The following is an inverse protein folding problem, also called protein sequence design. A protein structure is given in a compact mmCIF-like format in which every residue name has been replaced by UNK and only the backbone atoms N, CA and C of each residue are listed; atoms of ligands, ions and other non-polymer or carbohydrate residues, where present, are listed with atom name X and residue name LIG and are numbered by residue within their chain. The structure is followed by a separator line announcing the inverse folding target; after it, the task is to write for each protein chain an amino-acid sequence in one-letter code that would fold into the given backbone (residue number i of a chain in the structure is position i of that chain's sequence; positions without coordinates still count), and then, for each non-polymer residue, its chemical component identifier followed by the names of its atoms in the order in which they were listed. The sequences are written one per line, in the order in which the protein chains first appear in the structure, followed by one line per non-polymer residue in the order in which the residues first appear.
data_IF_639437804237
#
_entry.id   IF_639437804237
#
_cell.length_a   1.000
_cell.length_b   1.000
_cell.length_c   1.000
_cell.angle_alpha   90.00
_cell.angle_beta   90.00
_cell.angle_gamma   90.00
#
_symmetry.space_group_name_H-M   'P 1'
#
loop_
_entity.id
_entity.type
_entity.pdbx_description
1 polymer ?
#
# COMPACT_ATOMS: atom_id res chain seq x y z
N UNK A 1 7.98 -0.14 -38.55
CA UNK A 1 6.62 -0.57 -37.54
C UNK A 1 7.59 -0.22 -36.10
N UNK A 2 6.41 0.56 -35.26
CA UNK A 2 7.03 1.01 -34.14
C UNK A 2 7.04 -0.36 -32.97
N UNK A 3 8.44 -0.70 -32.77
CA UNK A 3 8.32 -1.76 -31.42
C UNK A 3 7.33 -1.15 -30.18
N UNK A 4 5.83 -1.63 -30.02
CA UNK A 4 5.28 -1.63 -28.83
C UNK A 4 6.01 -2.46 -28.20
N UNK A 5 6.42 -1.43 -27.11
CA UNK A 5 6.82 -1.82 -26.24
C UNK A 5 6.30 -2.79 -24.79
N UNK A 6 5.78 -3.31 -25.41
CA UNK A 6 5.09 -4.43 -24.08
C UNK A 6 5.63 -4.48 -22.65
N UNK A 7 5.43 -3.48 -22.45
CA UNK A 7 5.94 -3.39 -20.87
C UNK A 7 4.60 -4.40 -20.17
N UNK A 8 5.15 -5.69 -19.42
CA UNK A 8 4.06 -6.40 -18.88
C UNK A 8 2.85 -5.84 -17.84
N UNK A 9 1.99 -5.82 -17.84
CA UNK A 9 0.78 -5.05 -16.74
C UNK A 9 1.35 -4.91 -15.35
N UNK A 10 1.54 -3.92 -14.57
CA UNK A 10 1.38 -4.39 -13.84
C UNK A 10 0.53 -5.06 -12.65
N UNK A 11 0.67 -5.90 -11.89
CA UNK A 11 -0.63 -6.63 -11.01
C UNK A 11 -0.53 -6.30 -10.06
N UNK A 12 -1.94 -6.00 -9.55
CA UNK A 12 -1.79 -5.52 -8.15
C UNK A 12 -1.06 -7.05 -7.24
N UNK A 13 -0.56 -6.47 -5.87
CA UNK A 13 -0.28 -7.61 -5.12
C UNK A 13 -1.31 -7.58 -4.04
N UNK A 14 -1.21 -9.05 -3.44
CA UNK A 14 -1.95 -8.97 -2.12
C UNK A 14 -1.25 -8.30 -0.95
N UNK A 15 -1.86 -7.48 0.35
CA UNK A 15 -1.50 -6.84 1.49
C UNK A 15 -2.07 -6.14 2.55
N UNK A 16 -1.00 -6.05 3.24
CA UNK A 16 -2.32 -5.74 5.01
C UNK A 16 -1.14 -4.86 5.20
N UNK A 17 -1.52 -3.77 5.74
CA UNK A 17 -1.15 -2.54 6.24
C UNK A 17 -1.80 -2.05 7.57
N UNK A 18 -1.19 -1.88 8.58
CA UNK A 18 -1.53 -0.93 9.26
C UNK A 18 -1.49 0.35 9.17
N UNK A 19 -2.44 1.33 8.68
CA UNK A 19 -2.91 2.66 8.44
C UNK A 19 -2.24 3.69 9.26
N UNK A 20 -1.58 4.55 9.76
CA UNK A 20 -2.29 5.80 10.10
C UNK A 20 -3.11 6.91 9.30
N UNK A 21 -4.30 7.29 9.72
CA UNK A 21 -4.93 8.37 8.23
C UNK A 21 -4.61 9.37 8.89
N UNK A 22 -3.82 10.03 8.12
CA UNK A 22 -3.43 11.95 8.30
C UNK A 22 -4.56 12.28 7.85
N UNK A 23 -5.42 12.34 7.10
CA UNK A 23 -6.65 12.99 5.95
C UNK A 23 -7.79 12.31 6.13
N UNK A 24 -8.80 12.39 6.39
CA UNK A 24 -10.09 11.75 5.92
C UNK A 24 -10.28 11.35 4.58
N UNK A 25 -10.39 10.03 4.36
CA UNK A 25 -10.84 9.99 2.46
C UNK A 25 -11.80 10.76 2.13
N UNK A 26 -11.80 10.89 0.96
CA UNK A 26 -12.87 12.20 0.10
C UNK A 26 -12.82 11.49 -0.73
N UNK A 27 -14.52 11.78 -1.67
CA UNK A 27 -15.06 11.07 -3.09
C UNK A 27 -15.35 11.99 -4.06
N UNK A 28 -14.98 12.29 -4.97
CA UNK A 28 -15.69 13.06 -5.94
C UNK A 28 -16.83 12.84 -6.54
N UNK A 29 -18.65 12.26 -5.38
CA UNK A 29 -19.49 12.31 -6.39
C UNK A 29 -20.44 13.22 -6.56
N UNK A 30 -21.18 12.76 -7.50
CA UNK A 30 -22.32 13.61 -7.73
C UNK A 30 -23.45 14.14 -7.05
N UNK A 31 -24.08 14.25 -6.37
CA UNK A 31 -25.61 15.14 -5.47
C UNK A 31 -26.12 13.88 -5.03
N UNK A 32 -26.38 13.53 -4.08
CA UNK A 32 -27.28 12.07 -3.54
C UNK A 32 -26.85 10.96 -4.35
N UNK A 33 -25.27 10.68 -4.86
CA UNK A 33 -24.69 9.96 -4.78
C UNK A 33 -23.70 9.45 -3.25
N UNK A 34 -23.99 7.96 -3.01
CA UNK A 34 -23.29 8.05 -1.68
C UNK A 34 -22.42 6.61 -1.71
N UNK A 35 -21.85 6.24 -2.86
CA UNK A 35 -20.97 5.47 -3.39
C UNK A 35 -19.58 5.53 -4.17
N UNK A 36 -19.04 5.45 -3.99
CA UNK A 36 -17.82 5.46 -5.01
C UNK A 36 -16.55 5.69 -4.55
N UNK A 37 -15.62 6.30 -5.53
CA UNK A 37 -14.05 5.76 -5.15
C UNK A 37 -13.47 6.78 -3.97
N UNK A 38 -13.03 6.56 -2.53
CA UNK A 38 -12.59 7.28 -1.86
C UNK A 38 -11.34 7.46 -1.56
N UNK A 39 -10.79 8.40 -1.59
CA UNK A 39 -9.41 8.21 -1.75
C UNK A 39 -8.69 9.01 -0.10
N UNK A 40 -7.65 8.67 0.32
CA UNK A 40 -6.98 8.92 1.46
C UNK A 40 -5.17 9.15 1.38
N UNK A 41 -4.40 10.06 1.63
CA UNK A 41 -2.91 9.85 1.85
C UNK A 41 -2.76 9.10 2.79
N UNK A 42 -1.91 8.46 2.78
CA UNK A 42 -1.43 6.97 3.58
C UNK A 42 0.25 7.15 3.86
N UNK A 43 0.67 6.19 4.33
CA UNK A 43 2.47 6.04 4.81
C UNK A 43 2.53 4.62 5.18
N UNK A 44 3.68 4.25 4.00
CA UNK A 44 4.19 2.83 4.98
C UNK A 44 5.69 2.90 5.50
N UNK A 45 5.94 2.91 6.37
CA UNK A 45 7.22 3.05 7.00
C UNK A 45 8.26 1.73 7.12
N UNK A 46 9.16 1.18 6.91
CA UNK A 46 10.14 0.48 7.49
C UNK A 46 11.47 1.52 7.89
N UNK A 47 10.85 2.70 8.54
CA UNK A 47 12.26 3.76 9.13
C UNK A 47 11.50 4.03 10.58
N UNK A 48 11.75 3.65 11.46
CA UNK A 48 11.65 4.11 13.02
C UNK A 48 11.94 5.79 13.35
N UNK A 49 13.24 6.32 11.97
CA UNK A 49 13.61 7.94 12.41
C UNK A 49 12.55 8.77 11.26
N UNK A 50 12.32 8.42 10.67
CA UNK A 50 10.82 8.77 9.39
C UNK A 50 9.97 7.77 9.00
N UNK A 51 8.38 8.52 9.81
CA UNK A 51 7.41 6.90 9.95
C UNK A 51 6.54 7.21 9.06
N UNK A 52 7.00 8.45 7.96
CA UNK A 52 6.35 8.77 6.77
C UNK A 52 6.85 8.45 5.31
N UNK A 53 8.10 7.28 5.43
CA UNK A 53 8.80 7.64 4.31
C UNK A 53 8.62 6.83 3.07
N UNK A 54 7.52 6.15 2.66
CA UNK A 54 6.62 6.28 1.37
C UNK A 54 5.15 6.56 1.41
N UNK A 55 5.32 7.50 0.49
CA UNK A 55 3.62 8.03 0.20
C UNK A 55 3.25 6.39 -0.02
N UNK A 56 1.50 6.55 -0.08
CA UNK A 56 0.69 5.86 -0.63
C UNK A 56 -0.73 6.25 -0.87
N UNK A 57 -1.20 5.80 -1.60
CA UNK A 57 -2.62 6.12 -1.79
C UNK A 57 -3.68 5.20 -1.36
N UNK A 58 -4.38 5.56 -0.04
CA UNK A 58 -5.49 4.82 0.33
C UNK A 58 -6.75 5.00 -0.54
N UNK A 59 -6.92 3.58 -1.16
CA UNK A 59 -8.14 3.82 -1.95
C UNK A 59 -9.58 2.53 -1.87
N UNK A 60 -10.29 2.93 -1.43
CA UNK A 60 -11.36 2.12 -1.75
C UNK A 60 -12.71 2.24 -2.93
N UNK A 61 -13.53 1.57 -3.66
CA UNK A 61 -14.83 1.53 -4.21
C UNK A 61 -15.70 1.37 -3.05
N UNK A 62 -16.26 2.48 -2.48
CA UNK A 62 -17.14 1.89 -1.04
C UNK A 62 -18.07 2.92 -0.74
N UNK A 63 -19.18 2.87 -0.07
CA UNK A 63 -19.58 3.98 0.39
C UNK A 63 -19.14 4.81 1.81
N UNK A 64 -19.44 6.28 1.80
CA UNK A 64 -18.99 7.14 3.23
C UNK A 64 -19.14 6.56 4.33
N UNK A 65 -19.51 6.02 4.91
CA UNK A 65 -19.53 4.93 6.02
C UNK A 65 -18.49 4.32 6.06
N UNK A 66 -17.93 3.39 5.20
CA UNK A 66 -16.74 3.02 5.04
C UNK A 66 -15.37 3.83 4.61
N UNK A 67 -15.38 5.16 4.38
CA UNK A 67 -14.51 5.89 4.36
C UNK A 67 -13.81 5.96 5.37
N UNK A 68 -12.27 6.34 5.54
CA UNK A 68 -11.43 6.37 6.37
C UNK A 68 -10.86 8.19 6.93
N UNK A 69 -11.32 7.68 8.59
CA UNK A 69 -11.59 8.85 8.75
C UNK A 69 -9.96 9.93 9.73
N UNK A 70 -9.53 10.58 9.51
CA UNK A 70 -8.65 11.23 10.51
C UNK A 70 -8.57 11.10 11.69
N UNK A 71 -7.26 10.67 12.14
CA UNK A 71 -6.78 10.32 13.64
C UNK A 71 -7.23 8.99 14.13
N UNK A 72 -7.25 8.12 12.89
CA UNK A 72 -7.83 6.94 13.47
C UNK A 72 -6.65 5.93 13.01
N UNK A 73 -6.65 5.00 13.44
CA UNK A 73 -5.57 3.37 12.73
C UNK A 73 -6.87 2.61 12.31
N UNK A 74 -6.23 2.15 11.48
CA UNK A 74 -6.62 1.06 10.85
C UNK A 74 -6.04 -0.11 10.03
N UNK A 75 -6.24 -1.31 10.39
CA UNK A 75 -6.07 -2.83 9.76
C UNK A 75 -6.74 -2.84 8.60
N UNK A 76 -5.65 -2.87 7.41
CA UNK A 76 -5.99 -2.98 6.21
C UNK A 76 -5.94 -3.89 5.32
N UNK A 77 -6.61 -4.91 4.57
CA UNK A 77 -5.79 -5.70 3.85
C UNK A 77 -6.90 -5.01 2.17
N UNK A 78 -5.88 -5.20 1.79
CA UNK A 78 -6.24 -5.36 0.01
C UNK A 78 -5.11 -5.36 -0.74
N UNK A 79 -5.16 -4.66 -1.64
CA UNK A 79 -4.36 -4.71 -3.01
C UNK A 79 -3.44 -3.43 -3.06
N UNK A 80 -2.13 -3.92 -3.51
CA UNK A 80 -0.87 -2.60 -3.63
C UNK A 80 -0.95 -2.95 -5.03
N UNK A 81 -0.47 -1.79 -5.70
CA UNK A 81 -0.15 -1.40 -6.97
C UNK A 81 0.41 -0.33 -7.68
N UNK A 82 1.85 0.08 -7.96
CA UNK A 82 2.34 1.02 -8.67
C UNK A 82 2.03 0.80 -9.97
N UNK A 83 1.34 2.10 -10.33
CA UNK A 83 0.51 2.62 -11.42
C UNK A 83 1.77 3.09 -12.42
N UNK A 84 2.81 4.15 -12.25
CA UNK A 84 3.83 4.42 -12.72
C UNK A 84 5.00 5.18 -11.81
N UNK A 85 6.24 4.74 -12.38
CA UNK A 85 7.58 5.14 -11.25
C UNK A 85 7.90 6.17 -10.38
N UNK A 86 6.66 7.30 -10.68
CA UNK A 86 6.64 8.36 -10.00
C UNK A 86 5.50 9.24 -10.07
N UNK A 87 4.46 8.12 -9.71
CA UNK A 87 3.18 8.20 -8.89
C UNK A 87 3.61 7.44 -7.45
N UNK A 88 3.28 8.03 -5.87
CA UNK A 88 2.84 6.73 -5.43
C UNK A 88 2.31 5.62 -5.51
N UNK A 89 2.44 4.07 -5.29
CA UNK A 89 1.64 3.39 -5.00
C UNK A 89 -0.09 3.29 -5.16
N UNK A 90 -1.05 2.58 -4.73
CA UNK A 90 -2.20 2.50 -4.92
C UNK A 90 -2.06 1.46 -3.82
N UNK A 91 -2.92 1.78 -2.56
CA UNK A 91 -3.12 0.62 -1.84
C UNK A 91 -4.96 0.42 -2.06
N UNK A 92 -5.50 -0.11 -2.58
CA UNK A 92 -6.51 -0.39 -2.45
C UNK A 92 -7.25 -1.51 -1.61
N UNK A 93 -7.81 -0.95 -0.27
CA UNK A 93 -8.39 -1.82 0.32
C UNK A 93 -9.49 -2.47 0.49
N UNK A 94 -10.28 -3.38 0.94
CA UNK A 94 -11.39 -4.29 1.06
C UNK A 94 -11.87 -3.51 2.45
N UNK A 95 -13.54 -2.64 2.10
CA UNK A 95 -14.32 -2.15 3.25
C UNK A 95 -14.80 -3.56 3.89
N UNK A 96 -14.86 -5.04 3.62
CA UNK A 96 -15.66 -5.55 4.30
C UNK A 96 -14.81 -6.22 5.62
N UNK A 97 -13.26 -6.06 5.41
CA UNK A 97 -12.42 -6.75 5.80
C UNK A 97 -11.93 -5.53 6.75
N UNK A 98 -11.95 -4.29 6.42
CA UNK A 98 -11.31 -3.08 7.44
C UNK A 98 -11.49 -3.17 8.94
N UNK A 99 -10.69 -2.63 8.99
CA UNK A 99 -10.77 -2.82 10.85
C UNK A 99 -10.63 -1.47 11.60
N UNK A 100 -11.30 -0.78 12.31
CA UNK A 100 -10.91 0.55 12.82
C UNK A 100 -10.62 -0.01 14.12
N UNK A 101 -8.75 0.30 13.87
CA UNK A 101 -8.59 -0.45 15.74
C UNK A 101 -8.47 0.56 16.56
N UNK A 102 -8.18 1.50 16.61
CA UNK A 102 -8.17 2.87 18.03
C UNK A 102 -8.56 4.51 16.96
N UNK A 103 -8.09 5.17 17.84
CA UNK A 103 -7.41 6.65 17.36
C UNK A 103 -6.22 6.67 18.06
N UNK A 104 -5.90 7.63 17.68
CA UNK A 104 -4.15 7.06 17.57
C UNK A 104 -3.67 7.98 18.71
N UNK A 105 -4.30 8.69 19.93
CA UNK A 105 -4.49 8.71 21.49
C UNK A 105 -3.77 7.55 21.60
N UNK A 106 -4.65 6.87 21.39
CA UNK A 106 -4.70 5.51 22.37
C UNK A 106 -4.20 4.86 21.97
N UNK A 107 -3.30 4.74 20.77
CA UNK A 107 -2.12 3.50 20.11
C UNK A 107 -1.24 3.46 21.11
N UNK A 108 -1.08 2.61 21.36
CA UNK A 108 0.42 1.49 22.06
C UNK A 108 1.32 0.85 21.25
N UNK A 109 2.27 1.65 20.96
CA UNK A 109 2.93 0.99 20.12
C UNK A 109 3.75 2.16 18.92
N UNK A 110 4.21 1.22 17.59
CA UNK A 110 4.43 1.76 16.19
C UNK A 110 4.34 1.41 15.67
N UNK A 111 4.14 1.79 14.02
CA UNK A 111 3.26 1.67 13.14
C UNK A 111 4.84 1.29 11.77
N UNK A 112 5.66 1.31 12.60
CA UNK A 112 7.34 1.01 11.41
C UNK A 112 7.02 -0.60 11.12
N UNK A 113 7.60 -1.09 10.24
CA UNK A 113 7.46 -2.41 9.28
C UNK A 113 5.69 -3.46 10.01
N UNK A 114 5.07 -2.60 9.88
CA UNK A 114 3.79 -2.90 10.08
C UNK A 114 2.90 -3.02 8.42
N UNK A 115 3.32 -3.67 7.53
CA UNK A 115 3.18 -3.60 6.06
C UNK A 115 3.86 -5.38 5.75
N UNK A 116 3.03 -6.18 5.46
CA UNK A 116 3.36 -7.06 4.64
C UNK A 116 2.62 -7.26 2.95
N UNK A 117 3.22 -7.94 1.98
CA UNK A 117 3.29 -7.70 1.28
C UNK A 117 3.35 -9.10 0.63
N UNK A 118 2.13 -9.81 -0.31
CA UNK A 118 1.89 -11.28 -0.31
C UNK A 118 1.95 -11.60 -1.90
N UNK A 119 2.93 -12.00 -2.87
CA UNK A 119 3.26 -11.83 -4.10
C UNK A 119 3.76 -13.19 -4.63
N UNK A 120 3.23 -13.89 -6.04
CA UNK A 120 4.15 -14.99 -6.44
C UNK A 120 4.97 -13.96 -7.46
N UNK A 121 6.13 -14.20 -7.68
CA UNK A 121 6.73 -14.10 -8.43
C UNK A 121 8.11 -14.71 -8.15
N UNK A 122 9.14 -14.54 -9.40
CA UNK A 122 10.24 -14.96 -9.73
C UNK A 122 11.19 -13.95 -8.90
N UNK A 123 12.24 -14.35 -7.92
CA UNK A 123 13.08 -13.76 -7.74
C UNK A 123 14.62 -13.48 -8.51
N UNK A 124 14.89 -11.74 -8.72
CA UNK A 124 15.92 -11.84 -9.50
C UNK A 124 17.08 -11.39 -8.96
N UNK A 125 17.03 -10.57 -7.85
CA UNK A 125 18.25 -10.17 -7.00
C UNK A 125 18.14 -10.40 -5.42
N UNK A 126 18.92 -10.80 -5.07
CA UNK A 126 18.94 -11.11 -3.49
C UNK A 126 20.13 -9.74 -3.07
N UNK A 127 19.70 -9.11 -2.40
CA UNK A 127 20.97 -8.32 -1.60
C UNK A 127 20.85 -8.18 -0.24
N UNK A 128 22.08 -8.39 0.70
CA UNK A 128 21.88 -8.63 1.76
C UNK A 128 22.78 -6.93 2.41
N UNK A 129 21.66 -6.47 3.06
CA UNK A 129 21.84 -4.53 3.19
C UNK A 129 22.21 -4.83 4.70
N UNK A 130 23.43 -4.34 5.40
CA UNK A 130 23.59 -3.74 6.43
C UNK A 130 23.31 -2.51 7.11
N UNK A 131 22.14 -1.95 7.40
CA UNK A 131 22.29 -0.76 7.88
C UNK A 131 22.19 -0.31 9.22
N UNK A 132 23.12 0.81 9.90
CA UNK A 132 23.11 1.35 11.40
C UNK A 132 21.68 1.96 11.68
N UNK A 133 20.97 1.60 12.18
CA UNK A 133 19.69 2.53 12.50
C UNK A 133 19.46 2.56 14.05
N UNK A 134 20.46 3.81 14.25
CA UNK A 134 21.24 4.96 15.63
C UNK A 134 21.43 3.73 16.71
N UNK A 135 22.40 2.68 16.28
CA UNK A 135 23.50 2.06 17.14
C UNK A 135 23.20 0.72 16.72
N UNK A 136 22.24 0.29 16.01
CA UNK A 136 21.32 -1.33 15.67
C UNK A 136 21.38 -1.62 14.91
N UNK A 137 22.46 -2.48 14.39
CA UNK A 137 22.68 -3.39 13.11
C UNK A 137 21.92 -4.02 12.79
N UNK A 138 20.76 -3.41 11.68
CA UNK A 138 19.87 -4.01 11.07
C UNK A 138 20.23 -5.25 10.30
N UNK A 139 19.83 -6.42 10.33
CA UNK A 139 20.41 -7.09 8.75
C UNK A 139 19.11 -7.20 7.62
N UNK A 140 19.13 -6.56 6.93
CA UNK A 140 17.71 -5.92 6.14
C UNK A 140 18.44 -7.32 4.75
N UNK A 141 16.98 -7.73 4.13
CA UNK A 141 17.04 -8.44 2.75
C UNK A 141 16.55 -7.79 1.56
N UNK A 142 17.03 -7.54 1.01
CA UNK A 142 16.34 -6.65 0.11
C UNK A 142 16.05 -7.49 -1.35
N UNK A 143 15.19 -7.99 -1.41
CA UNK A 143 14.84 -9.00 -2.66
C UNK A 143 14.42 -7.64 -4.03
N UNK A 144 14.44 -8.06 -5.39
CA UNK A 144 14.21 -7.82 -6.41
C UNK A 144 13.28 -8.41 -7.10
N UNK A 145 12.08 -8.33 -7.03
CA UNK A 145 11.52 -9.74 -7.67
C UNK A 145 10.72 -9.11 -9.03
N UNK A 146 10.67 -10.08 -10.05
CA UNK A 146 10.14 -9.60 -11.29
C UNK A 146 8.35 -10.47 -11.41
N UNK A 147 7.57 -10.02 -11.89
CA UNK A 147 6.31 -10.56 -11.82
C UNK A 147 6.59 -11.01 -13.08
N UNK A 148 5.62 -12.21 -13.36
CA UNK A 148 5.40 -12.67 -15.03
C UNK A 148 3.98 -13.04 -14.93
N UNK A 149 3.63 -12.26 -15.83
CA UNK A 149 2.07 -12.76 -16.41
C UNK A 149 2.04 -14.41 -16.85
N UNK A 150 1.35 -15.11 -16.03
CA UNK A 150 0.96 -16.41 -15.81
C UNK A 150 -0.21 -16.38 -17.23
N UNK A 151 -0.75 -15.59 -17.82
CA UNK A 151 -1.80 -15.78 -18.76
C UNK A 151 -1.29 -15.89 -19.93
N UNK A 152 -1.50 -17.11 -20.70
CA UNK A 152 -0.67 -17.80 -21.69
C UNK A 152 -1.96 -16.67 -23.07
N UNK A 153 -0.49 -16.52 -23.89
CA UNK A 153 -0.91 -15.59 -24.93
C UNK A 153 -1.35 -16.19 -25.84
N UNK A 154 -2.88 -16.58 -25.91
CA UNK A 154 -3.58 -17.31 -26.85
C UNK A 154 -3.67 -16.76 -28.24
N UNK A 155 -2.62 -17.36 -29.12
CA UNK A 155 -2.08 -16.94 -30.55
C UNK A 155 -2.98 -17.17 -31.56
#
# INVERSE_FOLDING_TARGET
MADKNSRPPNHPVSAKHLAYVTESSSANLPSGQQYGTFTAPGYISCNPAAPTDYEVILSANTSAAFALETGFIYSLTGKLMVITPDSPPIFTYFPETMIRVCKVEHFIGEMTNKTSVDVISTAISVERETSDNNGLLENNLMVTLRHHDWDPEVS
#
